data_IF_685141963224
#
_entry.id   IF_685141963224
#
_cell.length_a   1.000
_cell.length_b   1.000
_cell.length_c   1.000
_cell.angle_alpha   90.00
_cell.angle_beta   90.00
_cell.angle_gamma   90.00
#
_symmetry.space_group_name_H-M   'P 1'
#
loop_
_entity.id
_entity.type
_entity.pdbx_description
1 polymer ?
#
# COMPACT_ATOMS: atom_id res chain seq x y z
N UNK A 1 2.70 12.14 20.69
CA UNK A 1 1.69 11.54 19.60
C UNK A 1 1.18 13.19 18.64
N UNK A 2 2.35 12.62 17.70
CA UNK A 2 2.49 13.92 16.56
C UNK A 2 1.31 13.96 15.75
N UNK A 3 0.39 14.52 15.25
CA UNK A 3 -0.62 14.54 14.32
C UNK A 3 -0.03 14.93 12.85
N UNK A 4 0.61 13.95 12.52
CA UNK A 4 0.52 13.96 10.95
C UNK A 4 -0.78 13.92 10.59
N UNK A 5 -1.26 15.09 9.77
CA UNK A 5 -2.88 14.84 8.68
C UNK A 5 -2.45 14.18 7.87
N UNK A 6 -2.11 13.08 7.49
CA UNK A 6 -2.31 12.14 6.35
C UNK A 6 -3.68 11.65 5.80
N UNK A 7 -4.32 12.03 4.72
CA UNK A 7 -5.82 11.72 4.47
C UNK A 7 -5.15 9.98 4.13
N UNK A 8 -5.22 9.57 3.58
CA UNK A 8 -4.92 7.96 3.95
C UNK A 8 -4.74 6.74 5.27
N UNK A 9 -4.02 7.58 6.10
CA UNK A 9 -3.72 7.18 7.43
C UNK A 9 -5.09 7.31 8.27
N UNK A 10 -5.86 8.47 7.39
CA UNK A 10 -6.74 9.03 8.62
C UNK A 10 -8.12 8.15 8.40
N UNK A 11 -8.27 7.76 7.45
CA UNK A 11 -9.32 6.86 6.60
C UNK A 11 -8.97 5.59 7.47
N UNK A 12 -8.16 4.97 7.15
CA UNK A 12 -7.39 3.69 7.83
C UNK A 12 -7.71 3.64 9.99
N UNK A 13 -7.18 5.13 10.15
CA UNK A 13 -6.83 4.58 11.48
C UNK A 13 -7.29 5.94 12.40
N UNK A 14 -8.26 6.74 11.93
CA UNK A 14 -8.36 7.90 12.28
C UNK A 14 -9.40 7.93 13.88
N UNK A 15 -9.24 8.41 14.55
CA UNK A 15 -9.84 8.51 15.86
C UNK A 15 -11.21 9.24 15.62
N UNK A 16 -12.48 8.89 16.85
CA UNK A 16 -13.54 9.65 16.53
C UNK A 16 -14.35 9.38 15.51
N UNK A 17 -14.61 7.63 15.12
CA UNK A 17 -15.51 7.54 14.06
C UNK A 17 -15.04 7.56 12.68
N UNK A 18 -13.88 8.40 12.49
CA UNK A 18 -13.37 8.42 10.98
C UNK A 18 -12.82 7.42 10.44
N UNK A 19 -11.60 6.72 10.92
CA UNK A 19 -11.32 5.65 10.43
C UNK A 19 -11.71 4.08 10.29
N UNK A 20 -11.66 3.51 9.54
CA UNK A 20 -12.21 2.01 9.62
C UNK A 20 -11.41 1.24 10.67
N UNK A 21 -10.41 1.29 11.41
CA UNK A 21 -9.41 0.62 12.59
C UNK A 21 -8.62 1.99 13.54
N UNK A 22 -9.63 2.78 14.33
CA UNK A 22 -9.09 3.66 15.07
C UNK A 22 -8.20 3.61 16.04
N UNK A 23 -8.19 1.99 16.50
CA UNK A 23 -7.21 1.58 17.47
C UNK A 23 -6.07 1.08 16.86
N UNK A 24 -5.71 0.96 15.51
CA UNK A 24 -4.99 0.22 15.25
C UNK A 24 -3.58 1.26 15.80
N UNK A 25 -2.17 0.20 15.36
CA UNK A 25 -0.94 0.64 15.37
C UNK A 25 -0.86 1.57 14.58
N UNK A 26 -0.17 2.43 14.03
CA UNK A 26 0.56 2.73 12.53
C UNK A 26 1.53 2.80 12.50
N UNK A 27 2.55 3.17 11.45
CA UNK A 27 4.13 3.59 11.46
C UNK A 27 3.83 4.26 9.98
N UNK A 28 4.46 5.25 9.59
CA UNK A 28 4.37 5.90 7.97
C UNK A 28 5.79 5.74 7.66
N UNK A 29 5.98 5.33 6.25
CA UNK A 29 7.11 5.64 5.80
C UNK A 29 6.97 6.78 4.63
N UNK A 30 8.31 7.82 4.46
CA UNK A 30 7.92 9.00 3.57
C UNK A 30 8.45 8.63 1.88
N UNK A 31 7.25 7.56 1.29
CA UNK A 31 8.31 7.27 -0.03
C UNK A 31 7.31 7.95 -1.24
N UNK A 32 7.11 9.66 -0.68
CA UNK A 32 6.88 10.12 -1.66
C UNK A 32 7.40 11.87 -1.01
N UNK A 33 8.59 12.16 -0.69
CA UNK A 33 9.33 12.79 -0.55
C UNK A 33 9.16 14.54 -1.07
N UNK A 34 8.40 14.29 -2.35
CA UNK A 34 7.70 15.54 -2.85
C UNK A 34 6.74 15.64 -3.92
N UNK A 35 6.29 16.42 -4.71
CA UNK A 35 5.14 15.90 -5.13
C UNK A 35 5.53 14.48 -6.82
N UNK A 36 6.72 14.11 -6.15
CA UNK A 36 7.24 12.68 -7.03
C UNK A 36 7.30 11.68 -6.07
N UNK A 37 7.09 10.00 -6.26
CA UNK A 37 7.74 9.46 -5.19
C UNK A 37 8.50 8.83 -6.35
N UNK A 38 10.16 8.98 -5.95
CA UNK A 38 11.01 8.05 -6.25
C UNK A 38 11.13 6.69 -5.86
N UNK A 39 11.56 6.09 -6.88
CA UNK A 39 11.04 4.97 -6.86
C UNK A 39 12.38 3.86 -5.73
N UNK A 40 13.67 4.35 -5.58
CA UNK A 40 14.73 4.31 -4.53
C UNK A 40 14.04 4.92 -2.85
N UNK A 41 13.15 5.49 -2.66
CA UNK A 41 12.63 6.00 -1.49
C UNK A 41 11.66 4.95 -1.45
N UNK A 42 10.38 4.55 -2.53
CA UNK A 42 9.60 3.51 -2.36
C UNK A 42 10.38 2.26 -1.95
N UNK A 43 11.25 1.89 -2.47
CA UNK A 43 12.31 0.56 -2.29
C UNK A 43 12.20 0.27 -0.95
N UNK A 44 13.13 1.31 -0.46
CA UNK A 44 13.54 1.62 0.64
C UNK A 44 12.59 1.89 1.83
N UNK A 45 11.37 2.19 1.91
CA UNK A 45 9.98 2.04 2.36
C UNK A 45 10.20 0.39 2.76
N UNK A 46 9.95 -0.26 1.59
CA UNK A 46 9.60 -1.31 1.30
C UNK A 46 10.27 -2.09 2.21
N UNK A 47 11.39 -2.15 2.24
CA UNK A 47 12.76 -2.96 2.93
C UNK A 47 12.23 -2.41 4.59
N UNK A 48 12.63 -1.35 4.90
CA UNK A 48 11.91 -1.09 6.21
C UNK A 48 11.01 -1.52 6.86
N UNK A 49 9.62 -1.69 5.80
CA UNK A 49 8.43 -2.45 6.46
C UNK A 49 8.58 -3.91 6.55
N UNK A 50 9.54 -4.20 5.55
CA UNK A 50 9.86 -5.70 5.82
C UNK A 50 10.83 -6.15 7.32
N UNK A 51 11.46 -5.36 7.43
CA UNK A 51 12.42 -5.41 8.59
C UNK A 51 12.96 -4.06 9.49
N UNK A 52 11.58 -3.47 9.95
CA UNK A 52 11.87 -2.23 10.97
C UNK A 52 13.70 -1.76 11.46
N UNK A 53 13.90 -0.90 10.95
CA UNK A 53 15.10 -0.63 11.73
C UNK A 53 14.54 0.45 12.84
N UNK A 54 16.02 1.20 13.39
CA UNK A 54 16.15 2.63 13.84
C UNK A 54 16.59 3.55 13.06
N UNK A 55 16.46 4.85 13.48
CA UNK A 55 16.44 6.20 12.11
C UNK A 55 17.79 5.69 11.54
N UNK A 56 18.97 5.33 12.41
CA UNK A 56 20.01 5.58 11.95
C UNK A 56 20.66 4.24 11.51
N UNK A 57 19.62 3.28 10.80
CA UNK A 57 20.13 1.80 10.64
C UNK A 57 20.24 0.79 11.36
N UNK A 58 20.29 1.04 12.67
CA UNK A 58 20.75 -0.22 13.54
C UNK A 58 19.36 -0.77 14.00
N UNK A 59 19.66 -1.67 14.41
CA UNK A 59 18.56 -2.88 15.17
C UNK A 59 17.38 -3.39 14.47
N UNK A 60 17.69 -3.97 13.57
CA UNK A 60 16.48 -4.98 12.74
C UNK A 60 15.81 -5.29 13.56
N UNK A 61 14.36 -5.22 13.27
CA UNK A 61 13.35 -5.74 14.55
C UNK A 61 12.37 -6.25 13.51
N UNK A 62 12.21 -7.69 12.45
CA UNK A 62 11.55 -7.84 12.06
C UNK A 62 10.33 -8.44 12.70
N UNK A 63 10.33 -8.64 13.98
CA UNK A 63 9.05 -9.10 14.66
C UNK A 63 7.90 -7.63 14.92
N UNK A 64 8.21 -6.41 14.83
CA UNK A 64 8.03 -4.73 14.31
C UNK A 64 6.95 -5.09 12.56
N UNK A 65 7.43 -5.60 12.03
CA UNK A 65 6.55 -5.99 10.80
C UNK A 65 5.28 -5.91 10.80
N UNK A 66 4.37 -4.93 10.00
CA UNK A 66 3.14 -4.40 9.66
C UNK A 66 2.24 -5.31 9.13
N UNK A 67 0.86 -5.96 9.64
CA UNK A 67 0.57 -7.13 9.11
C UNK A 67 0.27 -6.39 8.10
N UNK A 68 -0.09 -5.07 7.77
CA UNK A 68 -0.93 -4.32 6.07
C UNK A 68 0.24 -3.45 5.75
N UNK A 69 0.27 -3.46 4.59
CA UNK A 69 0.80 -2.43 4.22
C UNK A 69 0.19 -1.41 2.80
N UNK A 70 -0.53 -0.22 3.13
CA UNK A 70 -1.03 0.37 2.16
C UNK A 70 -0.47 1.49 1.36
N UNK A 71 -0.36 1.36 0.17
CA UNK A 71 0.40 2.00 -0.98
C UNK A 71 -0.80 2.72 -1.72
N UNK A 72 -1.15 4.19 -1.29
CA UNK A 72 -1.72 4.81 -2.74
C UNK A 72 -1.22 5.15 -3.75
N UNK A 73 0.04 4.77 -4.51
CA UNK A 73 1.21 5.46 -5.12
C UNK A 73 0.89 4.73 -6.65
N UNK A 74 1.26 4.82 -7.86
CA UNK A 74 1.28 3.95 -8.76
C UNK A 74 2.26 4.23 -9.98
N UNK A 75 3.10 3.33 -10.89
CA UNK A 75 4.12 3.44 -11.82
C UNK A 75 3.14 3.35 -13.30
N UNK A 76 4.06 3.02 -13.97
CA UNK A 76 3.72 2.57 -15.29
C UNK A 76 3.33 1.39 -15.34
N UNK A 77 2.61 1.04 -16.38
CA UNK A 77 2.04 -0.29 -16.15
C UNK A 77 3.02 -1.18 -16.47
N UNK A 78 2.93 -3.23 -16.38
CA UNK A 78 3.49 -3.92 -16.89
C UNK A 78 4.61 -3.74 -16.26
N UNK A 79 5.57 -2.88 -15.09
CA UNK A 79 6.61 -2.96 -14.26
C UNK A 79 6.92 -3.67 -13.73
N UNK A 80 8.22 -4.30 -12.96
CA UNK A 80 8.17 -5.35 -12.12
C UNK A 80 9.26 -4.80 -11.22
N UNK A 81 9.77 -3.40 -11.10
CA UNK A 81 10.47 -3.24 -10.02
C UNK A 81 10.60 -3.20 -8.91
N UNK A 82 9.27 -3.32 -8.18
CA UNK A 82 8.76 -3.68 -6.92
C UNK A 82 8.45 -5.21 -6.43
N UNK A 83 8.36 -5.53 -7.14
CA UNK A 83 7.81 -7.30 -7.54
C UNK A 83 8.84 -7.79 -6.01
N UNK A 84 10.30 -7.91 -5.88
CA UNK A 84 10.90 -8.22 -4.91
C UNK A 84 10.65 -7.74 -3.27
N UNK A 85 9.93 -6.45 -3.12
CA UNK A 85 9.68 -6.16 -2.01
C UNK A 85 8.32 -6.61 -1.78
N UNK A 86 7.36 -6.67 -2.45
CA UNK A 86 6.23 -7.73 -3.11
C UNK A 86 6.33 -9.00 -2.32
N UNK A 87 7.28 -9.85 -2.97
CA UNK A 87 7.75 -11.39 -2.19
C UNK A 87 7.76 -11.12 -1.25
N UNK A 88 9.31 -10.01 -0.71
CA UNK A 88 9.50 -9.57 0.88
C UNK A 88 8.38 -9.83 1.89
N UNK A 89 7.51 -9.19 1.77
CA UNK A 89 6.42 -8.74 1.98
C UNK A 89 5.51 -10.50 2.74
N UNK A 90 5.04 -10.55 1.01
CA UNK A 90 4.79 -12.37 1.44
C UNK A 90 5.27 -12.81 2.31
N UNK A 91 6.24 -13.30 2.43
CA UNK A 91 7.64 -14.13 2.71
C UNK A 91 7.63 -13.41 4.27
N UNK A 92 7.64 -12.12 4.62
CA UNK A 92 6.84 -12.03 6.28
C UNK A 92 5.83 -12.26 6.60
N UNK A 93 4.81 -12.52 6.43
CA UNK A 93 3.63 -12.48 6.18
C UNK A 93 2.48 -11.11 6.08
N UNK A 94 3.02 -10.58 5.40
CA UNK A 94 2.38 -8.81 5.36
C UNK A 94 1.67 -8.66 4.07
N UNK A 95 0.48 -8.30 3.96
CA UNK A 95 -0.47 -7.95 3.33
C UNK A 95 -0.15 -6.62 2.75
N UNK A 96 0.23 -6.67 1.23
CA UNK A 96 0.21 -5.29 0.80
C UNK A 96 -1.37 -5.09 -0.42
N UNK A 97 -1.35 -4.07 0.13
CA UNK A 97 -2.75 -3.04 -0.72
C UNK A 97 -1.65 -2.06 -1.68
N UNK A 98 -2.92 -2.00 -2.62
CA UNK A 98 -1.80 -1.43 -3.96
C UNK A 98 -3.28 -0.37 -4.24
N UNK A 99 -3.28 0.70 -5.08
CA UNK A 99 -4.26 2.16 -5.54
C UNK A 99 -4.18 1.26 -7.00
N UNK A 100 -5.35 0.98 -7.62
CA UNK A 100 -5.33 0.10 -8.89
C UNK A 100 -5.34 1.58 -9.93
N UNK A 101 -5.17 2.47 -9.51
CA UNK A 101 -4.49 3.96 -10.71
C UNK A 101 -6.02 4.23 -10.86
N UNK A 102 -5.97 5.43 -11.59
CA UNK A 102 -7.13 6.26 -11.80
C UNK A 102 -7.45 6.49 -13.34
N UNK A 103 -6.70 5.93 -13.99
CA UNK A 103 -6.71 5.88 -15.56
C UNK A 103 -8.03 5.13 -16.36
N UNK A 104 -8.90 4.49 -15.25
CA UNK A 104 -10.06 3.95 -15.89
C UNK A 104 -11.16 4.53 -16.81
N UNK A 105 -12.35 4.48 -17.10
CA UNK A 105 -13.04 2.82 -16.50
C UNK A 105 -12.54 1.73 -17.76
N UNK A 106 -11.82 1.80 -19.05
CA UNK A 106 -11.32 1.16 -19.69
C UNK A 106 -10.71 0.31 -19.30
N UNK A 107 -10.90 -1.45 -19.77
CA UNK A 107 -9.84 -2.73 -19.82
C UNK A 107 -8.14 -2.80 -19.29
N UNK A 108 -7.75 -3.10 -18.32
CA UNK A 108 -6.09 -3.09 -19.11
C UNK A 108 -5.46 -2.03 -18.34
N UNK A 109 -6.51 -0.62 -17.10
CA UNK A 109 -6.44 0.28 -16.67
C UNK A 109 -5.35 0.04 -15.29
N UNK A 110 -5.00 -1.01 -14.94
CA UNK A 110 -4.34 -1.31 -13.62
C UNK A 110 -3.03 -0.90 -13.82
N UNK A 111 -2.59 0.01 -13.01
CA UNK A 111 -0.82 0.39 -13.02
C UNK A 111 -0.09 -0.69 -12.13
N UNK A 112 0.84 -0.38 -11.93
CA UNK A 112 2.29 -1.40 -11.33
C UNK A 112 2.06 -0.39 -9.90
N UNK A 113 2.48 -1.00 -8.78
CA UNK A 113 2.49 -2.53 -8.58
C UNK A 113 0.88 -3.43 -8.53
N UNK A 114 -0.07 -2.62 -8.54
CA UNK A 114 -1.29 -2.96 -8.48
C UNK A 114 -1.87 -4.19 -9.28
N UNK A 115 -0.93 -4.33 -10.72
CA UNK A 115 -1.60 -4.79 -12.01
C UNK A 115 -0.19 -6.04 -11.59
N UNK A 116 0.19 -6.54 -10.94
CA UNK A 116 1.36 -7.62 -10.48
C UNK A 116 0.34 -8.71 -9.80
N UNK A 117 0.22 -9.48 -10.12
CA UNK A 117 -0.30 -11.34 -9.37
C UNK A 117 -1.66 -10.81 -8.78
N UNK A 118 -2.19 -12.29 -8.50
CA UNK A 118 -3.39 -12.32 -7.65
C UNK A 118 -3.39 -11.99 -6.40
N UNK A 119 -2.61 -11.80 -5.58
CA UNK A 119 -2.40 -11.89 -4.15
C UNK A 119 -2.25 -10.50 -3.30
N UNK A 120 -2.50 -9.36 -4.31
CA UNK A 120 -2.93 -8.18 -3.77
C UNK A 120 -4.04 -7.75 -3.47
N UNK A 121 -4.68 -7.40 -2.59
CA UNK A 121 -6.02 -7.08 -2.36
C UNK A 121 -6.20 -5.11 -3.38
N UNK A 122 -6.76 -5.77 -4.22
CA UNK A 122 -7.13 -4.39 -5.07
C UNK A 122 -8.34 -3.42 -4.29
N UNK A 123 -8.11 -2.13 -3.66
CA UNK A 123 -8.87 -1.16 -3.63
C UNK A 123 -9.15 -0.50 -4.47
N UNK A 124 -9.86 0.00 -5.38
CA UNK A 124 -10.35 1.31 -6.14
C UNK A 124 -12.01 1.38 -6.74
N UNK A 125 -12.92 2.76 -6.73
CA UNK A 125 -13.83 3.22 -6.73
C UNK A 125 -15.40 2.89 -5.76
N UNK A 126 -16.11 3.97 -5.77
CA UNK A 126 -17.16 3.31 -5.09
C UNK A 126 -18.01 2.72 -5.85
N UNK A 127 -18.85 1.72 -5.09
CA UNK A 127 -19.63 0.87 -5.15
C UNK A 127 -20.71 1.18 -5.40
N UNK A 128 -21.18 1.53 -7.21
CA UNK A 128 -22.58 1.84 -7.39
C UNK A 128 -23.76 0.44 -6.69
N UNK A 129 -24.87 1.06 -6.57
CA UNK A 129 -25.53 0.26 -5.73
C UNK A 129 -26.10 -0.88 -6.84
N UNK A 130 -25.60 -1.94 -6.49
CA UNK A 130 -25.89 -3.33 -7.37
C UNK A 130 -24.93 -3.81 -7.87
N UNK A 131 -23.40 -3.68 -7.47
CA UNK A 131 -22.21 -4.53 -7.62
C UNK A 131 -22.04 -4.79 -6.40
N UNK A 132 -21.57 -6.20 -7.13
CA UNK A 132 -21.52 -7.30 -5.91
C UNK A 132 -19.78 -7.44 -5.89
N UNK A 133 -19.17 -7.86 -4.59
CA UNK A 133 -17.72 -8.04 -4.49
C UNK A 133 -16.65 -8.96 -5.67
N UNK A 134 -17.97 -10.15 -6.06
CA UNK A 134 -17.23 -10.80 -7.40
C UNK A 134 -17.25 -9.92 -8.62
N UNK A 135 -17.86 -8.98 -8.82
CA UNK A 135 -17.63 -8.58 -10.27
C UNK A 135 -16.21 -7.48 -10.12
N UNK A 136 -15.55 -7.36 -9.27
CA UNK A 136 -13.76 -6.75 -8.47
C UNK A 136 -13.14 -7.63 -8.90
N UNK A 137 -13.02 -8.78 -9.20
CA UNK A 137 -12.29 -9.92 -9.22
C UNK A 137 -12.21 -10.48 -10.68
N UNK A 138 -12.82 -9.62 -11.69
CA UNK A 138 -12.61 -9.90 -13.23
C UNK A 138 -11.59 -8.89 -13.99
N UNK A 139 -10.60 -9.31 -13.78
CA UNK A 139 -9.14 -9.19 -14.53
C UNK A 139 -9.34 -10.05 -15.45
N UNK A 140 -9.40 -9.24 -16.44
CA UNK A 140 -8.13 -9.22 -18.14
C UNK A 140 -7.41 -8.59 -17.71
#
# INVERSE_FOLDING_TARGET
MTRTRNHTTGTIAGGKGIGVAPGAKWAACRGCASSACWQSDLLACGDFFACPTRADGSSPDCSKAPNVVSNSWGGGRGNTWYNDVIEGWHAAKIIPLFSNGNSGPSCNTANSPADQNAKEFLLGQPIKPGVHWKDLRRNP
#
